data_IF_193170758160
#
_entry.id   IF_193170758160
#
_cell.length_a   1.000
_cell.length_b   1.000
_cell.length_c   1.000
_cell.angle_alpha   90.00
_cell.angle_beta   90.00
_cell.angle_gamma   90.00
#
_symmetry.space_group_name_H-M   'P 1'
#
loop_
_entity.id
_entity.type
_entity.pdbx_description
1 polymer ?
#
# COMPACT_ATOMS: atom_id res chain seq x y z
N UNK A 1 6.66 -29.45 26.75
CA UNK A 1 5.43 -29.19 26.86
C UNK A 1 5.17 -28.11 26.13
N UNK A 2 3.87 -27.96 25.47
CA UNK A 2 3.40 -26.72 24.94
C UNK A 2 2.52 -25.59 26.07
N UNK A 3 2.98 -24.71 26.70
CA UNK A 3 2.18 -23.87 27.55
C UNK A 3 1.09 -23.47 26.47
N UNK A 4 -0.41 -24.06 27.01
CA UNK A 4 -1.51 -23.35 26.36
C UNK A 4 -1.67 -22.28 26.92
N UNK A 5 -1.21 -21.20 25.73
CA UNK A 5 -1.44 -19.38 26.16
C UNK A 5 -2.71 -19.14 25.89
N UNK A 6 -3.14 -18.17 26.92
CA UNK A 6 -4.74 -17.96 26.43
C UNK A 6 -4.91 -17.01 25.05
N UNK A 7 -6.31 -17.74 24.56
CA UNK A 7 -6.64 -17.52 23.01
C UNK A 7 -7.01 -16.33 22.74
N UNK A 8 -7.63 -15.48 24.36
CA UNK A 8 -8.36 -14.58 24.05
C UNK A 8 -7.84 -12.85 25.14
N UNK A 9 -7.64 -11.86 24.25
CA UNK A 9 -6.82 -10.49 25.07
C UNK A 9 -8.60 -10.49 26.12
N UNK A 10 -8.20 -9.69 27.29
CA UNK A 10 -9.79 -8.47 28.00
C UNK A 10 -9.34 -7.56 27.17
N UNK A 11 -10.79 -6.83 27.74
CA UNK A 11 -10.72 -5.57 26.25
C UNK A 11 -9.74 -4.43 26.50
N UNK A 12 -9.21 -4.21 28.04
CA UNK A 12 -8.14 -3.31 28.37
C UNK A 12 -6.94 -3.85 27.59
N UNK A 13 -6.65 -4.72 27.90
CA UNK A 13 -5.57 -5.36 26.97
C UNK A 13 -5.59 -4.86 25.85
N UNK A 14 -6.64 -5.73 24.96
CA UNK A 14 -6.91 -5.84 23.69
C UNK A 14 -6.84 -3.96 22.99
N UNK A 15 -7.13 -3.01 23.72
CA UNK A 15 -6.51 -1.84 23.25
C UNK A 15 -5.50 -1.23 23.47
N UNK A 16 -4.45 -1.51 24.10
CA UNK A 16 -2.95 -1.73 24.76
C UNK A 16 -2.39 -2.52 22.95
N UNK A 17 -2.97 -3.39 23.06
CA UNK A 17 -2.77 -4.11 22.22
C UNK A 17 -2.87 -3.36 21.17
N UNK A 18 -3.95 -3.29 20.55
CA UNK A 18 -3.97 -2.02 19.58
C UNK A 18 -3.25 -0.72 19.03
N UNK A 19 -3.04 0.00 20.41
CA UNK A 19 -2.13 0.99 20.13
C UNK A 19 -0.90 0.82 19.98
N UNK A 20 0.44 -0.66 20.34
CA UNK A 20 1.46 -1.15 20.17
C UNK A 20 1.44 -1.32 18.95
N UNK A 21 0.43 -2.17 18.19
CA UNK A 21 0.23 -2.58 16.99
C UNK A 21 0.60 -1.79 15.66
N UNK A 22 0.06 -0.19 16.59
CA UNK A 22 0.24 0.96 15.49
C UNK A 22 1.29 1.64 15.50
N UNK A 23 2.18 1.62 17.20
CA UNK A 23 3.13 2.21 17.12
C UNK A 23 4.00 1.24 16.31
N UNK A 24 4.45 -0.22 16.49
CA UNK A 24 4.62 -1.20 15.27
C UNK A 24 5.10 -0.65 14.33
N UNK A 25 4.28 -0.16 13.47
CA UNK A 25 4.53 0.60 12.06
C UNK A 25 5.67 1.70 12.22
N UNK A 26 6.55 2.04 13.14
CA UNK A 26 7.15 3.18 13.17
C UNK A 26 8.57 2.43 13.83
N UNK A 27 8.49 1.37 14.56
CA UNK A 27 9.37 0.11 15.23
C UNK A 27 9.83 -0.83 14.54
N UNK A 28 10.60 -1.79 14.93
CA UNK A 28 10.83 -3.16 14.25
C UNK A 28 10.46 -4.09 14.95
N UNK A 29 9.73 -3.95 16.18
CA UNK A 29 9.03 -4.88 16.77
C UNK A 29 8.28 -6.16 16.22
N UNK A 30 8.52 -7.02 16.49
CA UNK A 30 7.83 -8.78 16.16
C UNK A 30 6.33 -8.75 16.73
N UNK A 31 5.36 -9.49 15.66
CA UNK A 31 4.59 -10.05 16.68
C UNK A 31 4.49 -11.23 17.25
N UNK A 32 5.62 -11.79 17.56
CA UNK A 32 5.87 -12.67 18.53
C UNK A 32 6.22 -11.66 19.83
N UNK A 33 7.10 -11.13 19.49
CA UNK A 33 7.61 -10.06 21.35
C UNK A 33 6.29 -10.04 21.84
N UNK A 34 5.09 -8.95 20.67
CA UNK A 34 3.95 -8.42 21.44
C UNK A 34 3.16 -9.98 22.31
N UNK A 35 3.35 -11.01 21.65
CA UNK A 35 2.37 -11.89 21.74
C UNK A 35 3.06 -12.76 22.96
N UNK A 36 4.28 -12.75 23.65
CA UNK A 36 5.00 -12.47 24.35
C UNK A 36 4.87 -11.95 25.64
N UNK A 37 4.80 -10.25 25.44
CA UNK A 37 4.64 -9.67 26.45
C UNK A 37 3.08 -10.03 27.21
N UNK A 38 2.40 -10.49 25.90
CA UNK A 38 0.93 -9.99 26.73
C UNK A 38 0.43 -11.52 27.36
N UNK A 39 1.76 -12.37 26.87
CA UNK A 39 1.07 -13.44 27.48
C UNK A 39 0.04 -14.54 26.26
N UNK A 40 -0.18 -14.27 25.19
CA UNK A 40 -1.15 -14.75 23.90
C UNK A 40 -0.59 -15.21 23.20
N UNK A 41 -1.31 -16.37 22.68
CA UNK A 41 -0.82 -17.12 20.74
C UNK A 41 -0.60 -15.60 20.38
N UNK A 42 0.94 -16.04 19.55
CA UNK A 42 1.18 -15.33 17.90
C UNK A 42 -0.21 -14.72 17.04
N UNK A 43 -1.56 -16.17 16.74
CA UNK A 43 -2.13 -16.09 16.01
C UNK A 43 -3.50 -15.19 16.67
N UNK A 44 -3.46 -15.23 17.76
CA UNK A 44 -4.61 -13.27 18.41
C UNK A 44 -4.05 -12.46 18.05
N UNK A 45 -2.59 -11.79 18.63
CA UNK A 45 -1.90 -10.85 17.71
C UNK A 45 -2.14 -10.24 16.18
N UNK A 46 -1.95 -11.62 15.28
CA UNK A 46 -1.90 -11.47 14.28
C UNK A 46 -3.29 -11.44 13.87
N UNK A 47 -4.25 -11.34 14.45
CA UNK A 47 -5.62 -11.08 14.29
C UNK A 47 -6.00 -9.45 14.38
N UNK A 48 -5.67 -9.69 15.95
CA UNK A 48 -5.97 -8.22 15.58
C UNK A 48 -5.02 -7.10 15.03
N UNK A 49 -4.03 -6.91 14.51
CA UNK A 49 -3.48 -6.34 13.62
C UNK A 49 -3.75 -6.11 12.42
N UNK A 50 -4.76 -7.93 11.58
CA UNK A 50 -5.39 -7.28 10.79
C UNK A 50 -6.68 -6.31 11.00
N UNK A 51 -7.12 -6.03 11.84
CA UNK A 51 -7.88 -5.33 12.37
C UNK A 51 -7.59 -3.69 12.31
N UNK A 52 -6.81 -3.65 12.32
CA UNK A 52 -6.08 -2.06 12.04
C UNK A 52 -6.41 -1.81 10.56
N UNK A 53 -6.87 -0.35 10.38
CA UNK A 53 -7.20 0.33 9.49
C UNK A 53 -5.99 0.65 8.44
N UNK A 54 -5.85 -0.06 7.39
CA UNK A 54 -4.41 0.72 6.32
C UNK A 54 -3.81 1.92 6.84
N UNK A 55 -2.24 0.99 7.37
CA UNK A 55 -1.83 2.98 6.92
C UNK A 55 -1.95 3.55 5.75
N UNK A 56 -2.44 4.54 6.19
CA UNK A 56 -2.66 6.12 5.07
C UNK A 56 -1.13 6.31 4.11
N UNK A 57 -1.24 5.40 3.03
CA UNK A 57 -0.33 4.73 2.26
C UNK A 57 -0.55 6.35 1.03
N UNK A 58 0.12 7.93 1.42
CA UNK A 58 0.40 8.57 0.85
C UNK A 58 0.72 8.26 -0.70
N UNK A 59 -0.12 8.38 -1.57
CA UNK A 59 -0.11 7.75 -2.71
C UNK A 59 0.54 8.84 -3.41
N UNK A 60 1.48 8.20 -4.18
CA UNK A 60 2.29 9.59 -5.06
C UNK A 60 1.17 10.21 -5.70
N UNK A 61 0.70 11.71 -6.20
CA UNK A 61 -0.29 12.17 -7.03
C UNK A 61 0.27 11.58 -7.95
N UNK A 62 -0.37 11.29 -9.05
CA UNK A 62 -0.45 10.72 -10.36
C UNK A 62 0.50 12.17 -10.84
N UNK A 63 1.28 12.26 -11.50
CA UNK A 63 1.72 12.95 -12.61
C UNK A 63 1.10 13.36 -13.68
N UNK A 64 0.42 14.49 -13.75
CA UNK A 64 -0.63 14.86 -14.66
C UNK A 64 0.06 14.79 -15.84
N UNK A 65 -0.72 13.52 -16.89
CA UNK A 65 0.30 14.06 -18.13
C UNK A 65 -0.73 14.57 -18.99
N UNK A 66 -0.46 16.07 -19.66
CA UNK A 66 -1.07 16.63 -20.98
C UNK A 66 -1.57 15.74 -22.04
N UNK A 67 -2.36 14.86 -22.12
CA UNK A 67 -3.60 14.41 -22.89
C UNK A 67 -3.37 14.85 -24.60
N UNK A 68 -3.23 16.29 -24.57
CA UNK A 68 -3.34 16.49 -25.99
C UNK A 68 -1.90 16.60 -26.44
N UNK A 69 -0.78 17.06 -25.81
CA UNK A 69 0.33 16.83 -26.11
C UNK A 69 1.26 15.64 -26.25
N UNK A 70 0.45 14.37 -25.70
CA UNK A 70 0.41 12.89 -26.21
C UNK A 70 -0.17 12.64 -27.54
N UNK A 71 -1.49 13.17 -27.82
CA UNK A 71 -2.23 12.90 -29.21
C UNK A 71 -1.36 13.84 -30.24
N UNK A 72 -0.96 15.13 -29.41
CA UNK A 72 0.38 15.14 -30.63
C UNK A 72 1.57 14.70 -31.06
N UNK A 73 1.93 14.39 -30.38
CA UNK A 73 3.52 13.49 -30.46
C UNK A 73 2.63 11.87 -30.98
N UNK A 74 2.51 11.69 -30.51
CA UNK A 74 1.67 10.22 -30.90
C UNK A 74 0.84 10.04 -32.57
N UNK A 75 0.40 11.29 -32.76
CA UNK A 75 -0.32 11.49 -34.26
C UNK A 75 1.11 11.42 -34.92
N UNK A 76 1.40 12.43 -34.70
CA UNK A 76 2.82 12.28 -35.96
C UNK A 76 3.84 10.95 -36.03
N UNK A 77 3.44 10.22 -35.69
CA UNK A 77 3.66 8.65 -35.43
C UNK A 77 4.60 8.00 -34.86
N UNK A 78 5.32 9.20 -34.09
CA UNK A 78 6.12 8.81 -32.89
C UNK A 78 6.18 7.45 -31.85
N UNK A 79 7.09 6.83 -31.80
CA UNK A 79 7.15 5.87 -31.07
C UNK A 79 7.14 6.00 -29.60
N UNK A 80 5.78 5.29 -28.61
CA UNK A 80 5.91 5.93 -27.18
C UNK A 80 6.65 6.12 -26.67
N UNK A 81 7.92 5.23 -26.38
CA UNK A 81 8.95 5.52 -25.83
C UNK A 81 9.67 6.90 -26.59
N UNK A 82 9.53 7.56 -27.32
CA UNK A 82 10.41 8.71 -27.52
C UNK A 82 9.27 9.99 -26.73
N UNK A 83 7.96 9.41 -26.96
CA UNK A 83 7.08 10.38 -26.15
C UNK A 83 6.69 10.50 -25.00
N UNK A 84 7.53 9.37 -24.30
CA UNK A 84 7.67 9.08 -22.44
C UNK A 84 8.94 9.80 -22.35
N UNK A 85 9.87 10.44 -23.24
CA UNK A 85 11.37 10.51 -22.76
C UNK A 85 11.27 12.16 -23.00
N UNK A 86 10.44 12.51 -24.16
CA UNK A 86 10.27 14.22 -24.44
C UNK A 86 9.18 14.75 -23.48
N UNK A 87 8.68 14.22 -22.81
CA UNK A 87 7.45 14.22 -21.94
C UNK A 87 7.88 14.06 -20.50
N UNK A 88 9.12 12.67 -20.18
CA UNK A 88 9.55 12.98 -19.30
C UNK A 88 8.98 11.88 -18.13
N UNK A 89 7.90 11.41 -18.50
CA UNK A 89 7.02 10.57 -17.89
C UNK A 89 7.13 8.75 -18.28
N UNK A 90 7.00 8.05 -17.32
CA UNK A 90 7.48 6.77 -17.48
C UNK A 90 6.31 6.34 -18.86
N UNK A 91 7.12 4.87 -19.92
CA UNK A 91 5.96 4.60 -21.37
C UNK A 91 4.85 4.10 -20.84
N UNK A 92 5.12 3.31 -19.72
CA UNK A 92 3.79 3.17 -19.49
C UNK A 92 2.96 3.66 -19.36
N UNK A 93 2.77 5.21 -18.75
CA UNK A 93 1.82 6.54 -18.56
C UNK A 93 1.34 6.47 -19.89
N UNK A 94 2.49 6.73 -20.78
CA UNK A 94 1.54 6.97 -22.20
C UNK A 94 1.03 6.21 -22.68
N UNK A 95 1.49 4.47 -22.50
CA UNK A 95 0.48 3.60 -23.07
C UNK A 95 -1.06 3.48 -22.41
N UNK A 96 -1.05 4.06 -21.53
CA UNK A 96 -2.13 4.31 -20.40
C UNK A 96 -3.22 5.48 -21.01
N UNK A 97 -2.56 6.50 -21.56
CA UNK A 97 -3.35 7.70 -21.48
C UNK A 97 -3.71 7.42 -23.34
N UNK A 98 -2.93 6.65 -24.28
CA UNK A 98 -2.96 6.48 -25.49
C UNK A 98 -4.41 5.53 -25.39
N UNK A 99 -4.26 4.20 -24.68
CA UNK A 99 -5.66 3.64 -24.35
C UNK A 99 -6.97 3.70 -23.71
N UNK A 100 -6.88 4.73 -23.38
CA UNK A 100 -7.73 5.95 -22.52
C UNK A 100 -8.71 6.35 -23.69
N UNK A 101 -7.79 7.17 -24.45
CA UNK A 101 -8.42 8.26 -26.00
C UNK A 101 -8.64 7.23 -26.56
N UNK A 102 -7.99 5.84 -27.00
CA UNK A 102 -8.63 5.01 -28.16
C UNK A 102 -10.23 4.72 -26.90
N UNK A 103 -10.27 4.35 -26.39
CA UNK A 103 -11.55 3.82 -25.31
C UNK A 103 -12.72 4.87 -25.20
N UNK A 104 -12.13 6.30 -25.42
CA UNK A 104 -13.18 7.50 -25.79
C UNK A 104 -13.88 7.32 -26.94
N UNK A 105 -15.50 7.30 -26.68
CA UNK A 105 -16.18 7.00 -27.99
C UNK A 105 -15.80 8.55 -28.66
#
# INVERSE_FOLDING_TARGET
>A
MREQRPNKLNSRQAREVADRLKARRQTKETLSAIAQDYGVSHATIAYHEKKLPPAIRFKPVPRQVDEAEVLRLYGIHMHQGTVAQILGVPSRTISRTIARLESSP
#
